data_IF_746386625987
#
_entry.id   IF_746386625987
#
_cell.length_a   1.000
_cell.length_b   1.000
_cell.length_c   1.000
_cell.angle_alpha   90.00
_cell.angle_beta   90.00
_cell.angle_gamma   90.00
#
_symmetry.space_group_name_H-M   'P 1'
#
loop_
_entity.id
_entity.type
_entity.pdbx_description
1 polymer ?
#
# COMPACT_ATOMS: atom_id res chain seq x y z
N UNK A 1 -24.44 4.32 -15.63
CA UNK A 1 -24.04 5.55 -14.92
C UNK A 1 -23.79 6.62 -15.58
N UNK A 2 -24.16 7.81 -15.57
CA UNK A 2 -24.40 9.08 -16.00
C UNK A 2 -23.32 9.70 -16.23
N UNK A 3 -22.90 10.83 -17.14
CA UNK A 3 -21.69 11.77 -16.73
C UNK A 3 -21.43 12.39 -15.25
N UNK A 4 -22.84 12.89 -15.23
CA UNK A 4 -22.97 13.53 -14.07
C UNK A 4 -22.70 12.67 -12.78
N UNK A 5 -22.67 11.54 -12.64
CA UNK A 5 -22.89 10.44 -11.73
C UNK A 5 -21.01 9.94 -11.65
N UNK A 6 -20.56 10.09 -12.67
CA UNK A 6 -18.92 10.31 -12.62
C UNK A 6 -18.54 11.43 -12.07
N UNK A 7 -18.54 12.80 -12.27
CA UNK A 7 -17.91 13.62 -12.15
C UNK A 7 -17.91 13.92 -10.48
N UNK A 8 -19.26 13.38 -9.82
CA UNK A 8 -19.42 13.14 -8.69
C UNK A 8 -18.60 12.20 -8.04
N UNK A 9 -18.61 10.59 -8.51
CA UNK A 9 -18.02 9.27 -8.08
C UNK A 9 -16.15 10.33 -8.41
N UNK A 10 -15.64 10.71 -9.23
CA UNK A 10 -14.52 11.64 -9.50
C UNK A 10 -13.95 12.42 -8.30
N UNK A 11 -14.82 13.18 -7.91
CA UNK A 11 -14.22 14.23 -6.71
C UNK A 11 -14.84 13.40 -5.15
N UNK A 12 -15.35 12.56 -5.28
CA UNK A 12 -15.29 11.63 -3.71
C UNK A 12 -14.29 11.05 -3.56
N UNK A 13 -13.83 10.42 -4.52
CA UNK A 13 -12.27 9.77 -4.64
C UNK A 13 -11.68 10.50 -4.37
N UNK A 14 -11.31 11.90 -5.24
CA UNK A 14 -10.12 12.71 -5.02
C UNK A 14 -10.25 13.15 -3.30
N UNK A 15 -10.94 13.68 -3.19
CA UNK A 15 -11.67 14.12 -2.06
C UNK A 15 -11.19 13.29 -0.13
N UNK A 16 -11.51 12.07 -0.36
CA UNK A 16 -11.65 10.93 0.26
C UNK A 16 -10.25 10.13 0.27
N UNK A 17 -9.92 9.57 -0.85
CA UNK A 17 -8.99 8.97 -0.94
C UNK A 17 -7.24 9.57 -1.46
N UNK A 18 -7.72 10.58 -2.04
CA UNK A 18 -7.25 11.35 -2.88
C UNK A 18 -6.76 10.63 -4.24
N UNK A 19 -7.35 9.80 -4.70
CA UNK A 19 -7.74 8.49 -5.86
C UNK A 19 -7.98 9.50 -6.86
N UNK A 20 -7.17 9.23 -8.12
CA UNK A 20 -7.80 9.93 -9.55
C UNK A 20 -8.98 8.63 -10.33
N UNK A 21 -9.71 8.97 -9.95
CA UNK A 21 -11.05 8.29 -11.28
C UNK A 21 -11.04 9.16 -12.45
N UNK A 22 -10.59 8.29 -13.43
CA UNK A 22 -10.39 9.20 -15.47
C UNK A 22 -11.28 8.67 -16.04
N UNK A 23 -12.16 9.25 -16.91
CA UNK A 23 -13.15 8.62 -17.53
C UNK A 23 -12.75 7.39 -18.72
N UNK A 24 -11.39 6.84 -18.81
CA UNK A 24 -11.28 5.35 -19.64
C UNK A 24 -11.86 4.79 -19.11
N UNK A 25 -11.30 4.78 -17.29
CA UNK A 25 -11.85 4.14 -16.38
C UNK A 25 -13.37 3.73 -16.14
N UNK A 26 -14.21 4.61 -16.37
CA UNK A 26 -16.02 4.50 -16.16
C UNK A 26 -16.50 3.26 -16.52
N UNK A 27 -15.75 2.50 -17.37
CA UNK A 27 -16.39 1.06 -17.52
C UNK A 27 -16.19 0.18 -16.53
N UNK A 28 -14.68 0.13 -16.18
CA UNK A 28 -14.18 -0.50 -15.00
C UNK A 28 -14.93 -0.07 -14.04
N UNK A 29 -15.37 1.09 -13.26
CA UNK A 29 -16.23 1.26 -12.53
C UNK A 29 -17.41 1.33 -12.67
N UNK A 30 -18.50 1.00 -13.04
CA UNK A 30 -19.45 0.32 -13.55
C UNK A 30 -19.42 -0.98 -13.14
N UNK A 31 -18.38 -1.75 -13.71
CA UNK A 31 -18.25 -3.17 -13.09
C UNK A 31 -17.77 -3.76 -11.96
N UNK A 32 -17.22 -2.57 -11.19
CA UNK A 32 -16.66 -2.90 -10.19
C UNK A 32 -17.94 -2.69 -9.58
N UNK A 33 -18.77 -1.35 -9.49
CA UNK A 33 -19.97 -1.07 -8.27
C UNK A 33 -20.94 -1.64 -8.55
N UNK A 34 -21.21 -2.90 -10.11
CA UNK A 34 -22.09 -3.73 -9.84
C UNK A 34 -21.94 -4.68 -8.02
N UNK A 35 -20.99 -5.46 -8.14
CA UNK A 35 -21.23 -6.12 -7.26
C UNK A 35 -21.63 -5.42 -5.68
N UNK A 36 -21.19 -3.78 -5.57
CA UNK A 36 -21.43 -3.60 -3.97
C UNK A 36 -23.53 -3.22 -4.68
N UNK A 37 -23.27 -2.69 -5.66
CA UNK A 37 -24.93 -2.58 -5.70
C UNK A 37 -25.92 -3.77 -5.08
N UNK A 38 -25.44 -4.83 -5.51
CA UNK A 38 -26.45 -5.95 -5.62
C UNK A 38 -26.13 -6.19 -4.14
N UNK A 39 -25.19 -6.29 -3.36
CA UNK A 39 -24.84 -6.45 -1.68
C UNK A 39 -25.32 -5.30 -0.89
N UNK A 40 -25.49 -4.20 -1.02
CA UNK A 40 -26.38 -3.08 -0.66
C UNK A 40 -27.47 -2.95 -0.87
N UNK A 41 -28.57 -4.04 -1.84
CA UNK A 41 -29.87 -4.49 -1.72
C UNK A 41 -30.09 -3.60 -3.22
N UNK A 42 -29.96 -3.06 -4.30
CA UNK A 42 -29.70 -2.35 -5.08
C UNK A 42 -30.25 -2.83 -6.88
N UNK A 43 -31.00 -2.53 -7.03
CA UNK A 43 -31.05 -3.11 -8.58
C UNK A 43 -30.46 -3.33 -9.69
N UNK A 44 -29.70 -1.66 -9.30
CA UNK A 44 -28.77 -1.47 -10.49
C UNK A 44 -27.94 -0.68 -10.02
N UNK A 45 -26.67 -0.31 -10.51
CA UNK A 45 -25.81 1.11 -10.04
C UNK A 45 -25.91 2.14 -10.19
N UNK A 46 -26.84 2.38 -11.27
CA UNK A 46 -27.72 4.05 -11.44
C UNK A 46 -28.58 4.04 -10.18
N UNK A 47 -29.27 3.11 -9.71
CA UNK A 47 -30.18 3.22 -8.26
C UNK A 47 -29.84 3.40 -7.36
N UNK A 48 -28.46 2.87 -7.16
CA UNK A 48 -27.48 3.01 -5.84
C UNK A 48 -27.13 4.16 -5.59
N UNK A 49 -26.43 4.79 -7.14
CA UNK A 49 -25.61 6.17 -7.14
C UNK A 49 -26.85 7.04 -6.60
N UNK A 50 -27.47 6.97 -7.22
CA UNK A 50 -28.82 8.18 -7.05
C UNK A 50 -29.24 8.58 -5.69
N UNK A 51 -29.46 6.63 -4.45
CA UNK A 51 -29.94 6.55 -3.59
C UNK A 51 -28.68 7.81 -2.87
N UNK A 52 -27.00 7.41 -2.89
CA UNK A 52 -26.33 8.18 -2.57
C UNK A 52 -26.41 9.33 -2.60
N UNK A 53 -26.64 9.74 -3.73
CA UNK A 53 -26.59 11.25 -4.02
C UNK A 53 -27.72 12.23 -3.20
N UNK A 54 -28.57 11.15 -3.44
CA UNK A 54 -30.42 12.19 -2.52
C UNK A 54 -29.81 11.67 -1.00
N UNK A 55 -29.31 11.22 -0.47
CA UNK A 55 -29.13 10.69 0.84
C UNK A 55 -27.92 9.92 1.59
N UNK A 56 -26.95 11.12 1.83
CA UNK A 56 -25.30 10.73 1.38
C UNK A 56 -25.98 9.92 2.82
N UNK A 57 -25.06 8.48 2.85
CA UNK A 57 -25.01 7.25 4.11
C UNK A 57 -23.49 7.23 4.07
N UNK A 58 -22.95 7.55 5.29
CA UNK A 58 -21.28 7.20 5.34
C UNK A 58 -21.00 5.70 4.65
N UNK A 59 -21.75 4.79 5.29
CA UNK A 59 -21.61 3.20 4.97
C UNK A 59 -21.27 2.87 3.57
N UNK A 60 -22.26 3.52 2.85
CA UNK A 60 -22.69 2.97 1.02
C UNK A 60 -21.55 3.91 0.53
N UNK A 61 -21.39 5.33 1.04
CA UNK A 61 -20.35 5.74 -0.02
C UNK A 61 -18.63 5.71 0.34
N UNK A 62 -18.62 5.05 1.43
CA UNK A 62 -17.31 4.35 1.89
C UNK A 62 -17.16 2.59 1.19
N UNK A 63 -18.55 1.99 1.17
CA UNK A 63 -19.03 0.80 -0.01
C UNK A 63 -18.27 1.18 -1.40
N UNK A 64 -18.62 2.08 -2.22
CA UNK A 64 -18.53 2.57 -3.36
C UNK A 64 -17.03 3.21 -3.39
N UNK A 65 -16.54 3.60 -2.54
CA UNK A 65 -14.86 4.11 -2.60
C UNK A 65 -14.05 2.75 -2.43
N UNK A 66 -14.28 1.95 -2.02
CA UNK A 66 -13.34 0.70 -1.35
C UNK A 66 -13.24 -0.30 -2.79
N UNK A 67 -14.68 -0.16 -3.29
CA UNK A 67 -14.66 -0.77 -4.72
C UNK A 67 -13.71 -0.09 -5.89
N UNK A 68 -14.08 0.85 -5.71
CA UNK A 68 -12.74 1.78 -7.06
C UNK A 68 -11.27 1.64 -6.55
N UNK A 69 -10.84 1.66 -5.94
CA UNK A 69 -9.44 1.62 -5.07
C UNK A 69 -8.69 0.44 -5.86
N UNK A 70 -7.76 0.74 -6.06
CA UNK A 70 -6.58 -0.32 -7.21
C UNK A 70 -6.27 -1.26 -6.00
N UNK A 71 -6.61 -2.38 -6.14
CA UNK A 71 -5.87 -3.09 -4.86
C UNK A 71 -5.31 -4.22 -5.79
N UNK A 72 -4.39 -4.04 -7.12
CA UNK A 72 -3.86 -5.48 -7.41
C UNK A 72 -2.45 -5.41 -7.09
N UNK A 73 -2.32 -6.21 -6.21
CA UNK A 73 -0.66 -6.72 -5.70
C UNK A 73 -0.53 -8.00 -5.39
N UNK A 74 0.86 -8.56 -5.62
CA UNK A 74 1.32 -9.94 -5.88
C UNK A 74 2.90 -10.17 -4.63
N UNK A 75 2.99 -11.61 -4.15
CA UNK A 75 4.30 -11.83 -3.37
C UNK A 75 5.46 -11.38 -4.13
N UNK A 76 6.24 -10.52 -3.71
CA UNK A 76 7.55 -9.97 -4.49
C UNK A 76 7.56 -9.26 -5.72
N UNK A 77 6.12 -8.36 -5.85
CA UNK A 77 6.03 -7.78 -7.12
C UNK A 77 7.49 -6.79 -7.08
N UNK A 78 8.16 -6.62 -8.51
CA UNK A 78 9.40 -6.29 -8.52
C UNK A 78 10.45 -6.45 -7.62
N UNK A 79 10.83 -8.02 -7.11
CA UNK A 79 11.81 -8.55 -6.78
C UNK A 79 12.54 -8.25 -6.30
N UNK A 80 13.12 -7.05 -7.31
CA UNK A 80 14.82 -6.06 -6.81
C UNK A 80 14.65 -5.56 -5.66
N UNK A 81 13.38 -4.63 -5.06
CA UNK A 81 13.15 -4.37 -4.21
C UNK A 81 13.37 -4.98 -2.96
N UNK A 82 12.72 -5.87 -2.87
CA UNK A 82 12.80 -7.24 -1.73
C UNK A 82 14.23 -7.40 -1.37
N UNK A 83 14.83 -7.90 -2.33
CA UNK A 83 16.01 -8.42 -2.31
C UNK A 83 17.19 -7.23 -2.26
N UNK A 84 16.95 -6.44 -2.79
CA UNK A 84 17.67 -4.98 -2.14
C UNK A 84 17.51 -4.82 -0.60
N UNK A 85 16.10 -4.66 0.08
CA UNK A 85 15.74 -4.90 1.44
C UNK A 85 16.49 -5.47 2.47
N UNK A 86 16.22 -7.06 2.23
CA UNK A 86 16.88 -8.36 2.37
C UNK A 86 17.86 -8.44 2.52
N UNK A 87 19.12 -8.60 1.36
CA UNK A 87 20.39 -8.55 1.21
C UNK A 87 21.41 -7.50 1.54
N UNK A 88 20.51 -6.90 1.59
CA UNK A 88 22.23 -5.06 1.65
C UNK A 88 21.23 -4.23 2.98
N UNK A 89 20.46 -3.67 2.27
CA UNK A 89 19.72 -2.48 3.36
C UNK A 89 19.34 -3.70 4.93
N UNK A 90 18.73 -4.61 5.07
CA UNK A 90 18.07 -5.07 6.57
C UNK A 90 19.70 -5.30 7.00
N UNK A 91 20.73 -6.11 6.30
CA UNK A 91 21.76 -6.07 7.83
C UNK A 91 22.72 -4.75 8.17
N UNK A 92 22.88 -3.74 7.29
CA UNK A 92 23.27 -2.39 7.06
C UNK A 92 22.33 -1.68 8.89
N UNK A 93 21.27 -1.39 8.34
CA UNK A 93 19.91 -1.00 9.48
C UNK A 93 19.96 -1.41 10.97
N UNK A 94 20.00 -3.27 10.78
CA UNK A 94 20.41 -4.04 12.19
C UNK A 94 21.65 -3.28 12.82
N UNK A 95 22.56 -3.30 12.37
CA UNK A 95 23.88 -3.02 12.38
C UNK A 95 23.74 -1.64 12.97
N UNK A 96 23.60 -0.65 12.56
CA UNK A 96 23.04 0.64 12.84
C UNK A 96 22.26 0.37 14.27
N UNK A 97 20.98 0.25 14.21
CA UNK A 97 20.71 0.19 15.33
C UNK A 97 20.86 -0.92 16.70
N UNK A 98 22.39 -1.49 16.43
CA UNK A 98 22.92 -2.38 17.52
C UNK A 98 21.51 -3.53 17.70
N UNK A 99 21.18 -4.52 16.79
CA UNK A 99 20.25 -5.53 16.93
C UNK A 99 18.79 -4.87 17.37
N UNK A 100 18.70 -4.11 17.43
CA UNK A 100 17.38 -3.31 17.44
C UNK A 100 16.44 -4.01 15.86
N UNK A 101 14.99 -4.35 16.37
CA UNK A 101 14.17 -4.16 15.27
C UNK A 101 14.43 -3.51 14.21
N UNK A 102 14.46 -3.80 13.32
CA UNK A 102 14.33 -2.53 12.10
C UNK A 102 12.80 -2.47 11.96
N UNK A 103 12.44 -1.10 11.72
CA UNK A 103 10.72 -0.71 11.60
C UNK A 103 10.39 -0.38 10.26
N UNK A 104 9.47 -0.66 9.90
CA UNK A 104 9.18 -0.50 7.97
C UNK A 104 7.80 -0.44 8.25
N UNK A 105 7.56 0.25 7.11
CA UNK A 105 5.76 0.61 6.62
C UNK A 105 5.58 0.09 5.79
N UNK A 106 4.81 -0.47 5.50
CA UNK A 106 4.18 -0.75 3.81
C UNK A 106 3.01 -0.18 3.99
N UNK A 107 3.06 1.29 3.37
CA UNK A 107 2.12 2.35 3.05
C UNK A 107 1.16 1.99 1.93
N UNK A 108 -0.31 1.56 1.92
CA UNK A 108 -0.78 0.71 0.85
C UNK A 108 -0.47 -0.05 0.58
N UNK A 109 -0.77 -1.35 1.73
CA UNK A 109 -0.48 -2.63 1.62
C UNK A 109 -0.86 -3.94 0.74
N UNK A 110 -2.85 -3.17 0.61
CA UNK A 110 -3.61 -3.77 0.06
C UNK A 110 -3.96 -5.08 0.78
N UNK A 111 -3.92 -6.48 0.49
CA UNK A 111 -4.55 -7.51 0.63
C UNK A 111 -3.10 -8.30 0.93
N UNK A 112 -1.85 -7.30 1.57
CA UNK A 112 -0.74 -8.09 2.59
C UNK A 112 0.32 -8.86 1.69
N UNK A 113 0.75 -9.06 0.25
CA UNK A 113 1.55 -9.66 0.20
C UNK A 113 2.88 -9.00 0.04
N UNK A 114 2.69 -7.98 0.35
CA UNK A 114 3.86 -7.06 0.00
C UNK A 114 4.42 -7.39 1.65
N UNK A 115 3.47 -6.53 2.50
CA UNK A 115 4.25 -6.93 4.05
C UNK A 115 4.66 -8.55 4.29
N UNK A 116 4.05 -9.52 3.74
CA UNK A 116 4.40 -10.81 4.04
C UNK A 116 5.69 -11.22 3.67
N UNK A 117 5.79 -10.34 2.03
CA UNK A 117 7.39 -10.78 0.84
C UNK A 117 8.29 -10.06 1.84
N UNK A 118 8.53 -8.82 2.56
CA UNK A 118 9.08 -8.06 3.43
C UNK A 118 9.43 -9.02 5.09
N UNK A 119 8.47 -9.46 5.51
CA UNK A 119 8.96 -10.70 6.78
C UNK A 119 8.93 -11.77 5.88
N UNK A 120 9.35 -12.45 4.99
CA UNK A 120 9.77 -13.51 4.37
C UNK A 120 11.59 -13.17 4.24
N UNK A 121 11.43 -11.95 3.61
CA UNK A 121 12.51 -11.33 3.21
C UNK A 121 13.82 -11.10 4.27
N UNK A 122 12.84 -10.44 5.49
CA UNK A 122 13.70 -11.08 7.25
C UNK A 122 14.02 -12.09 7.64
N UNK A 123 12.97 -12.67 7.63
CA UNK A 123 13.19 -14.13 7.94
C UNK A 123 14.24 -14.85 7.18
N UNK A 124 14.74 -14.78 5.83
CA UNK A 124 15.49 -15.41 5.26
C UNK A 124 17.03 -15.06 5.53
N UNK A 125 17.04 -13.51 5.73
CA UNK A 125 18.49 -13.14 6.18
C UNK A 125 18.21 -12.90 8.21
N UNK A 126 17.48 -14.04 8.80
CA UNK A 126 17.77 -14.18 10.05
C UNK A 126 17.60 -13.11 11.12
N UNK A 127 16.89 -11.59 10.94
CA UNK A 127 17.05 -10.46 11.24
C UNK A 127 15.73 -10.20 11.66
N UNK A 128 15.57 -9.39 12.79
CA UNK A 128 14.79 -9.04 13.57
C UNK A 128 14.11 -7.75 12.74
N UNK A 129 12.39 -7.53 12.36
CA UNK A 129 11.70 -6.39 11.77
C UNK A 129 10.74 -6.41 12.77
N UNK A 130 10.30 -5.01 12.75
CA UNK A 130 8.53 -4.69 13.13
C UNK A 130 8.00 -4.25 12.04
N UNK A 131 7.40 -4.53 11.13
CA UNK A 131 6.65 -4.22 10.24
C UNK A 131 5.11 -3.82 9.86
N UNK A 132 4.24 -2.72 9.77
CA UNK A 132 3.45 -2.18 9.72
C UNK A 132 2.99 -1.91 8.27
N UNK A 133 1.68 -2.87 8.00
CA UNK A 133 1.06 -3.06 6.98
C UNK A 133 0.19 -1.75 7.49
N UNK A 134 -0.31 -0.33 6.54
CA UNK A 134 -1.53 -0.06 6.27
C UNK A 134 -1.95 0.21 4.96
N UNK A 135 -4.02 0.09 4.93
CA UNK A 135 -4.13 0.31 3.85
C UNK A 135 -5.64 1.09 3.95
N UNK A 136 -5.97 1.94 3.16
CA UNK A 136 -7.62 2.82 3.64
C UNK A 136 -8.75 1.65 3.53
N UNK A 137 -8.14 0.14 2.37
CA UNK A 137 -9.69 -0.50 2.05
C UNK A 137 -9.28 -1.71 3.24
N UNK A 138 -10.35 -1.46 4.33
CA UNK A 138 -10.93 -2.43 5.06
C UNK A 138 -11.02 -3.89 4.77
N UNK A 139 -11.84 -3.85 3.95
CA UNK A 139 -11.42 -5.40 3.35
C UNK A 139 -10.47 -6.00 2.78
N UNK A 140 -10.05 -5.15 2.16
CA UNK A 140 -8.00 -5.44 1.77
C UNK A 140 -7.35 -5.99 2.81
N UNK A 141 -7.57 -5.34 3.82
CA UNK A 141 -6.51 -5.36 5.24
C UNK A 141 -7.34 -7.01 6.29
N UNK A 142 -8.66 -7.22 5.74
CA UNK A 142 -9.34 -8.54 6.97
C UNK A 142 -8.07 -9.58 5.93
N UNK A 143 -8.35 -9.61 4.90
CA UNK A 143 -7.28 -10.76 4.01
C UNK A 143 -6.18 -10.51 4.47
N UNK A 144 -5.71 -9.28 4.51
CA UNK A 144 -3.83 -9.07 5.12
C UNK A 144 -4.04 -10.01 6.01
N UNK A 145 -4.20 -9.50 7.10
CA UNK A 145 -4.44 -9.99 8.42
C UNK A 145 -4.71 -11.10 8.49
N UNK A 146 -5.96 -11.85 7.76
CA UNK A 146 -5.97 -13.13 7.71
C UNK A 146 -4.53 -14.50 7.77
N UNK A 147 -3.86 -13.51 6.60
CA UNK A 147 -2.13 -14.15 5.93
C UNK A 147 -2.50 -15.08 5.17
N UNK A 148 -4.19 -15.68 4.90
CA UNK A 148 -4.38 -16.69 3.97
C UNK A 148 -4.47 -16.47 2.42
N UNK A 149 -4.04 -16.93 1.86
CA UNK A 149 -4.07 -16.94 0.25
C UNK A 149 -4.24 -18.42 -0.67
N UNK A 150 -5.14 -18.10 -1.71
CA UNK A 150 -5.15 -19.35 -2.64
C UNK A 150 -3.81 -19.83 -2.70
N UNK A 151 -3.83 -20.95 -3.83
CA UNK A 151 -2.35 -21.53 -4.58
C UNK A 151 -2.45 -20.44 -5.97
N UNK A 152 -3.14 -20.01 -6.45
CA UNK A 152 -2.95 -18.91 -7.34
C UNK A 152 -2.39 -17.54 -6.83
N UNK A 153 -3.39 -16.76 -5.42
CA UNK A 153 -2.29 -15.82 -5.64
C UNK A 153 -1.08 -16.23 -4.45
N UNK A 154 -0.52 -16.94 -4.05
CA UNK A 154 0.45 -17.37 -3.65
C UNK A 154 1.80 -17.68 -4.54
N UNK A 155 0.99 -18.78 -5.44
CA UNK A 155 2.06 -18.89 -6.64
C UNK A 155 2.61 -17.66 -7.51
N UNK A 156 2.06 -16.54 -7.43
CA UNK A 156 1.86 -15.56 -8.36
C UNK A 156 3.18 -14.63 -7.57
N UNK A 157 4.37 -15.05 -7.71
CA UNK A 157 5.76 -14.61 -7.17
C UNK A 157 6.45 -15.24 -5.98
N UNK A 158 5.65 -15.94 -5.75
CA UNK A 158 7.21 -17.00 -4.80
C UNK A 158 7.04 -18.43 -5.30
N UNK A 159 8.07 -19.05 -5.09
CA UNK A 159 8.70 -20.20 -5.27
C UNK A 159 8.20 -21.41 -4.50
N UNK A 160 7.92 -22.65 -4.86
CA UNK A 160 7.55 -23.55 -4.09
C UNK A 160 8.02 -23.81 -3.26
N UNK A 161 9.58 -23.78 -2.52
CA UNK A 161 10.69 -23.90 -1.52
C UNK A 161 10.20 -22.95 -0.44
N UNK A 162 10.10 -21.53 -0.67
CA UNK A 162 9.83 -20.02 -0.07
C UNK A 162 8.29 -20.65 0.46
N UNK A 163 7.46 -21.27 -0.26
CA UNK A 163 6.16 -20.91 -0.14
C UNK A 163 6.06 -22.32 1.20
N UNK A 164 6.66 -23.43 0.78
CA UNK A 164 6.64 -24.60 2.28
C UNK A 164 7.10 -24.19 3.11
N UNK A 165 8.78 -23.48 3.09
CA UNK A 165 8.94 -22.74 3.91
C UNK A 165 8.25 -21.65 5.11
N UNK A 166 7.49 -20.90 4.72
CA UNK A 166 6.99 -19.77 5.62
C UNK A 166 5.70 -20.16 5.56
N UNK A 167 4.27 -20.92 4.58
CA UNK A 167 3.45 -20.78 5.26
C UNK A 167 2.99 -22.40 5.34
N UNK A 168 1.60 -22.53 5.84
CA UNK A 168 0.67 -23.35 5.95
C UNK A 168 0.31 -23.94 4.99
N UNK A 169 0.26 -25.34 4.52
CA UNK A 169 -1.02 -25.63 3.26
C UNK A 169 -2.27 -26.31 4.26
N UNK A 170 -3.48 -25.68 4.66
CA UNK A 170 -4.59 -26.24 4.68
C UNK A 170 -5.90 -26.12 3.74
N UNK A 171 -6.39 -26.97 3.48
CA UNK A 171 -7.33 -27.35 2.41
C UNK A 171 -7.07 -26.56 1.20
N UNK A 172 -7.64 -25.20 0.92
CA UNK A 172 -8.00 -25.00 -0.40
C UNK A 172 -6.53 -23.25 -0.01
N UNK A 173 -5.78 -23.11 0.76
CA UNK A 173 -5.20 -22.23 1.30
C UNK A 173 -4.13 -22.62 1.66
N UNK A 174 -2.83 -21.18 2.20
CA UNK A 174 -1.92 -21.37 2.59
C UNK A 174 -1.86 -20.08 2.97
N UNK A 175 -1.55 -20.76 4.56
CA UNK A 175 -1.78 -19.77 5.90
C UNK A 175 -0.38 -19.35 5.96
N UNK A 176 -0.12 -17.99 6.24
CA UNK A 176 0.87 -17.65 6.85
C UNK A 176 1.70 -17.91 8.06
N UNK A 177 2.93 -18.42 8.40
CA UNK A 177 3.49 -19.27 9.77
C UNK A 177 3.49 -18.23 10.64
N UNK A 178 3.16 -18.62 12.12
CA UNK A 178 3.09 -17.60 12.99
C UNK A 178 4.76 -17.14 13.14
N UNK A 179 5.66 -17.57 12.72
CA UNK A 179 7.04 -16.80 12.77
C UNK A 179 7.22 -15.82 12.11
N UNK A 180 6.45 -15.62 10.54
CA UNK A 180 6.25 -14.26 9.95
C UNK A 180 5.24 -13.45 11.02
N UNK A 181 3.78 -13.66 11.16
CA UNK A 181 2.93 -12.79 11.94
C UNK A 181 3.56 -12.38 13.33
N UNK A 182 4.40 -12.96 14.08
CA UNK A 182 4.96 -12.48 15.17
C UNK A 182 5.18 -10.61 14.99
N UNK A 183 5.74 -10.37 13.78
CA UNK A 183 6.64 -9.34 12.97
C UNK A 183 5.68 -8.62 12.74
N UNK A 184 4.46 -8.70 12.11
CA UNK A 184 3.39 -8.20 11.41
C UNK A 184 2.19 -7.51 12.36
N UNK A 185 2.06 -6.27 11.60
CA UNK A 185 1.28 -5.28 12.46
C UNK A 185 0.48 -5.20 11.19
N UNK A 186 -1.19 -4.91 11.38
CA UNK A 186 -1.85 -4.35 10.37
C UNK A 186 -2.99 -3.06 10.78
N UNK A 187 -2.98 -1.91 10.07
CA UNK A 187 -3.84 -1.04 10.75
C UNK A 187 -4.43 -0.40 9.50
N UNK A 188 -5.47 0.08 10.02
CA UNK A 188 -6.18 1.27 8.39
C UNK A 188 -5.93 2.71 8.79
N UNK A 189 -5.17 2.89 7.46
CA UNK A 189 -4.81 4.42 7.99
C UNK A 189 -5.20 5.28 6.33
N UNK A 190 -5.26 6.45 6.39
CA UNK A 190 -5.65 7.31 4.76
C UNK A 190 -4.26 7.80 4.69
N UNK A 191 -3.37 7.72 3.68
CA UNK A 191 -1.90 8.65 3.48
C UNK A 191 -2.01 9.94 3.05
N UNK A 192 -3.34 10.82 3.11
CA UNK A 192 -3.37 12.00 3.36
C UNK A 192 -3.45 12.74 4.46
N UNK A 193 -4.02 11.79 5.66
CA UNK A 193 -4.34 12.13 7.42
C UNK A 193 -2.85 12.10 8.20
N UNK A 194 -2.38 13.11 8.42
CA UNK A 194 -1.22 14.21 9.10
C UNK A 194 -0.81 12.67 10.36
N UNK A 195 0.10 12.36 10.62
CA UNK A 195 0.76 11.58 11.33
C UNK A 195 0.01 12.40 13.15
N UNK A 196 -0.66 11.45 13.44
CA UNK A 196 -1.05 11.87 14.81
C UNK A 196 -0.22 11.86 15.83
N UNK A 197 0.98 11.21 15.70
CA UNK A 197 2.09 11.09 16.80
C UNK A 197 3.85 11.39 15.73
N UNK A 198 4.40 10.95 16.84
CA UNK A 198 5.53 11.14 15.92
C UNK A 198 6.75 10.02 15.86
N UNK A 199 5.89 8.63 16.34
CA UNK A 199 6.58 7.25 15.64
C UNK A 199 7.46 7.35 14.51
N UNK A 200 8.42 6.91 13.94
CA UNK A 200 8.87 7.24 12.63
C UNK A 200 9.52 5.56 12.48
N UNK A 201 9.85 5.52 10.91
CA UNK A 201 10.68 4.27 10.79
C UNK A 201 11.46 4.13 9.59
N UNK A 202 11.99 3.26 9.88
CA UNK A 202 13.75 3.02 9.41
C UNK A 202 13.47 3.16 7.59
N UNK A 203 12.90 2.21 7.27
CA UNK A 203 12.21 1.83 5.82
C UNK A 203 10.91 2.51 5.85
N UNK A 204 10.72 2.79 4.45
CA UNK A 204 9.16 2.81 3.79
C UNK A 204 8.97 2.40 3.17
N UNK A 205 8.07 1.53 2.45
CA UNK A 205 7.31 0.80 1.09
C UNK A 205 6.09 1.69 0.85
N UNK A 206 6.25 2.71 -0.17
CA UNK A 206 4.95 3.07 -0.62
C UNK A 206 4.74 2.95 -2.03
N UNK A 207 4.71 1.58 -2.30
CA UNK A 207 4.90 1.05 -3.96
C UNK A 207 3.29 0.97 -4.60
N UNK A 208 3.35 1.65 -6.08
CA UNK A 208 2.11 1.50 -6.82
C UNK A 208 0.87 1.83 -6.06
N UNK A 209 1.28 2.81 -5.73
CA UNK A 209 0.27 3.78 -4.74
C UNK A 209 -0.09 5.58 -5.52
N UNK A 210 1.30 6.12 -5.54
CA UNK A 210 1.77 7.67 -6.14
C UNK A 210 0.81 7.58 -7.49
N UNK A 211 1.08 6.79 -8.12
CA UNK A 211 0.66 6.63 -9.58
C UNK A 211 -0.98 6.76 -9.50
N UNK A 212 -1.88 6.51 -9.05
CA UNK A 212 -3.36 6.00 -9.06
C UNK A 212 -3.94 7.77 -7.92
N UNK A 213 -2.80 8.39 -7.65
CA UNK A 213 -3.59 9.54 -7.03
C UNK A 213 -3.55 10.77 -7.78
N UNK A 214 -4.11 11.73 -7.42
CA UNK A 214 -4.50 13.32 -8.33
C UNK A 214 -3.11 14.16 -7.83
N UNK A 215 -2.47 14.54 -8.83
CA UNK A 215 -1.26 15.24 -8.90
C UNK A 215 -1.11 16.45 -7.57
N UNK A 216 -2.77 16.60 -7.51
CA UNK A 216 -2.07 17.80 -6.42
C UNK A 216 -2.04 17.03 -4.52
N UNK A 217 -2.70 15.64 -4.70
CA UNK A 217 -2.09 15.17 -3.29
C UNK A 217 -1.38 14.44 -3.51
N UNK A 218 -0.43 13.85 -4.57
CA UNK A 218 1.26 13.42 -4.52
C UNK A 218 1.84 14.14 -3.69
N UNK A 219 1.91 15.12 -3.26
CA UNK A 219 2.53 16.43 -2.58
C UNK A 219 2.30 15.86 -0.79
N UNK A 220 0.81 15.65 -1.04
CA UNK A 220 0.97 15.75 0.76
C UNK A 220 1.25 14.55 1.12
N UNK A 221 0.84 12.88 0.75
CA UNK A 221 1.36 11.79 0.82
C UNK A 221 2.99 12.27 0.95
N UNK A 222 3.42 12.79 0.58
CA UNK A 222 5.46 12.55 0.13
C UNK A 222 5.08 13.42 1.86
N UNK A 223 4.97 14.50 2.11
CA UNK A 223 5.23 14.72 3.15
C UNK A 223 4.80 14.55 4.47
N UNK A 224 3.42 13.69 4.70
CA UNK A 224 3.63 12.89 5.15
C UNK A 224 4.43 11.74 5.10
N UNK A 225 4.92 11.07 4.27
CA UNK A 225 5.71 10.08 4.41
C UNK A 225 7.54 10.31 4.89
N UNK A 226 7.72 11.66 4.35
CA UNK A 226 8.75 12.04 5.04
C UNK A 226 8.74 12.43 6.45
N UNK A 227 7.72 13.05 6.95
CA UNK A 227 7.67 13.18 8.26
C UNK A 227 7.27 11.76 9.37
N UNK A 228 7.38 10.46 8.94
CA UNK A 228 7.42 9.25 9.42
C UNK A 228 9.04 8.35 8.89
N UNK A 229 9.56 8.89 8.13
CA UNK A 229 10.94 8.26 8.02
C UNK A 229 11.58 8.72 8.80
N UNK A 230 12.75 8.17 9.05
CA UNK A 230 14.14 8.43 10.02
C UNK A 230 15.01 9.15 9.15
N UNK A 231 16.09 10.27 9.57
CA UNK A 231 16.62 11.00 8.49
C UNK A 231 17.71 10.29 7.91
N UNK A 232 18.33 8.98 8.49
CA UNK A 232 19.14 7.79 7.71
C UNK A 232 18.41 6.94 7.18
N UNK A 233 17.18 6.95 7.14
CA UNK A 233 16.00 5.84 6.44
C UNK A 233 16.24 6.34 4.70
N UNK A 234 15.29 4.83 4.41
CA UNK A 234 14.65 4.90 2.91
C UNK A 234 13.54 4.74 2.26
N UNK A 235 13.21 5.14 1.05
CA UNK A 235 11.52 5.20 0.71
C UNK A 235 11.95 3.78 -0.56
N UNK A 236 10.82 3.30 -0.71
CA UNK A 236 11.17 2.39 -1.74
C UNK A 236 9.69 2.53 -2.37
N UNK A 237 9.35 3.03 -3.73
CA UNK A 237 8.68 3.30 -4.60
C UNK A 237 8.65 2.59 -5.68
N UNK A 238 7.25 2.21 -6.64
CA UNK A 238 6.94 1.52 -7.76
C UNK A 238 8.47 1.71 -8.70
N UNK A 239 8.90 0.64 -9.05
CA UNK A 239 10.05 0.78 -10.14
C UNK A 239 9.63 2.14 -11.34
N UNK A 240 8.39 2.45 -11.68
CA UNK A 240 7.78 3.19 -12.76
C UNK A 240 7.33 4.39 -12.23
N UNK A 241 6.85 4.68 -10.53
CA UNK A 241 6.92 6.56 -9.94
C UNK A 241 8.36 6.89 -9.57
N UNK A 242 8.03 8.04 -10.24
CA UNK A 242 8.79 9.81 -10.26
C UNK A 242 8.21 10.41 -9.11
N UNK A 243 8.80 11.55 -8.93
CA UNK A 243 9.09 12.31 -7.62
C UNK A 243 8.80 13.60 -8.23
N UNK A 244 9.17 13.37 -9.43
CA UNK A 244 9.84 15.10 -10.23
C UNK A 244 8.40 16.04 -10.06
N UNK A 245 8.79 16.88 -9.47
CA UNK A 245 7.64 18.19 -9.53
C UNK A 245 6.82 17.95 -8.30
N UNK A 246 6.49 17.22 -7.74
CA UNK A 246 5.70 16.64 -6.82
C UNK A 246 6.53 17.08 -5.07
N UNK A 247 7.94 16.71 -5.11
CA UNK A 247 8.50 16.85 -3.86
C UNK A 247 10.26 17.42 -4.18
N UNK A 248 10.42 18.14 -3.24
CA UNK A 248 12.03 18.07 -3.04
C UNK A 248 12.63 17.09 -1.69
N UNK A 249 11.23 16.57 -0.85
CA UNK A 249 12.10 15.85 0.21
C UNK A 249 12.90 14.97 0.01
N UNK A 250 12.85 14.16 -1.54
CA UNK A 250 13.61 12.84 -1.48
C UNK A 250 13.99 13.26 -2.89
N UNK A 251 14.96 11.85 -2.99
CA UNK A 251 16.56 12.18 -3.77
C UNK A 251 16.45 10.30 -4.33
N UNK A 252 16.31 10.17 -5.73
CA UNK A 252 16.10 8.52 -6.08
C UNK A 252 18.32 8.37 -5.71
N UNK A 253 18.15 6.82 -5.45
CA UNK A 253 19.70 6.22 -5.31
C UNK A 253 20.13 6.16 -6.36
N UNK A 254 20.90 6.73 -6.78
CA UNK A 254 21.95 6.24 -8.25
C UNK A 254 22.05 4.67 -8.15
N UNK A 255 21.96 4.25 -9.72
CA UNK A 255 21.97 2.22 -9.91
C UNK A 255 20.71 1.82 -9.47
N UNK A 256 19.85 2.71 -8.28
CA UNK A 256 18.67 1.54 -7.98
C UNK A 256 17.34 2.41 -8.09
N UNK A 257 16.60 2.00 -9.00
CA UNK A 257 15.36 2.73 -9.40
C UNK A 257 14.51 2.02 -8.37
N UNK A 258 13.56 3.09 -7.95
CA UNK A 258 12.68 2.58 -6.93
C UNK A 258 12.97 3.41 -5.75
N UNK A 259 13.96 3.49 -5.12
CA UNK A 259 15.38 3.55 -3.93
C UNK A 259 15.09 5.02 -3.76
N UNK A 260 14.51 5.19 -2.94
CA UNK A 260 14.72 7.10 -2.56
C UNK A 260 15.27 6.83 -0.70
N UNK A 261 16.24 8.19 -0.78
CA UNK A 261 16.77 8.95 0.35
C UNK A 261 15.90 10.14 0.96
N UNK A 262 16.12 11.01 1.73
CA UNK A 262 15.96 12.39 2.18
C UNK A 262 16.85 12.81 1.53
N UNK A 263 16.82 14.22 1.14
CA UNK A 263 17.21 14.99 0.29
C UNK A 263 17.80 15.83 1.78
N UNK A 264 18.87 16.00 1.46
CA UNK A 264 19.95 16.84 2.72
C UNK A 264 19.30 18.41 2.72
N UNK A 265 19.06 18.68 4.52
CA UNK A 265 18.71 19.99 4.92
C UNK A 265 19.44 21.39 4.01
N UNK A 266 20.20 20.96 3.35
CA UNK A 266 20.93 22.48 2.57
C UNK A 266 20.15 22.17 1.36
N UNK A 267 19.96 20.87 0.52
CA UNK A 267 19.00 21.70 -0.94
C UNK A 267 17.45 21.79 -0.52
N UNK A 268 17.00 21.47 0.96
CA UNK A 268 15.60 21.86 0.82
C UNK A 268 15.61 23.63 1.39
N UNK A 269 16.78 24.06 1.70
CA UNK A 269 16.72 25.84 2.22
C UNK A 269 16.83 26.78 0.61
N UNK A 270 17.39 25.95 -0.17
CA UNK A 270 17.56 27.21 -1.23
C UNK A 270 16.70 26.89 -2.27
N UNK A 271 15.27 25.62 -2.36
CA UNK A 271 14.00 25.96 -2.94
C UNK A 271 13.23 26.16 -2.29
#
# INVERSE_FOLDING_TARGET
MSPDDFDRLQSLMATRTGGRLTRDRMKLAEHRLGPVARREGFETVDAMLAALWAKPVASLGWAVIEALLNSETWFRRDRISFDTFGRELLPALSAARKGAPVKVWSAGCSTGQEVWSLAIAAGEAGLKVEITGTDLSQRALEKAKSGSYTGFEIQRGLKAETMLRWFDQEEDAWIAKTELSDAVRFARANLLDAPADDYRFDVIFCRHVLGDLDPQKRGVVLENLERRLVDDGCLFLGPDESLDGDSIAFRPVAGRKGLFVKSPTAIRRAA
#
